data_IF_833602875527
#
_entry.id   IF_833602875527
#
_cell.length_a   1.000
_cell.length_b   1.000
_cell.length_c   1.000
_cell.angle_alpha   90.00
_cell.angle_beta   90.00
_cell.angle_gamma   90.00
#
_symmetry.space_group_name_H-M   'P 1'
#
loop_
_entity.id
_entity.type
_entity.pdbx_description
1 polymer ?
#
# COMPACT_ATOMS: atom_id res chain seq x y z
N UNK A 1 5.80 1.62 -27.79
CA UNK A 1 6.31 2.79 -26.65
C UNK A 1 5.91 1.78 -25.67
N UNK A 2 7.04 1.49 -24.43
CA UNK A 2 6.53 0.97 -23.42
C UNK A 2 4.88 1.26 -22.98
N UNK A 3 3.82 0.36 -23.08
CA UNK A 3 2.55 0.09 -22.40
C UNK A 3 2.51 0.73 -20.87
N UNK A 4 1.91 1.69 -20.92
CA UNK A 4 1.47 2.02 -19.15
C UNK A 4 0.03 1.34 -19.09
N UNK A 5 0.41 0.67 -17.13
CA UNK A 5 -0.77 -0.26 -17.03
C UNK A 5 -2.20 0.34 -16.39
N UNK A 6 -2.83 0.64 -17.54
CA UNK A 6 -3.93 1.66 -16.93
C UNK A 6 -4.73 0.90 -15.61
N UNK A 7 -5.17 -0.53 -15.78
CA UNK A 7 -5.39 -0.87 -14.22
C UNK A 7 -4.34 -0.68 -13.13
N UNK A 8 -3.60 -0.69 -13.06
CA UNK A 8 -3.09 0.01 -11.71
C UNK A 8 -3.05 0.92 -11.55
N UNK A 9 -3.03 1.88 -12.76
CA UNK A 9 -3.06 3.87 -12.40
C UNK A 9 -4.74 3.74 -11.94
N UNK A 10 -5.30 2.61 -12.53
CA UNK A 10 -7.15 3.16 -11.95
C UNK A 10 -7.11 2.40 -10.49
N UNK A 11 -6.31 1.60 -10.31
CA UNK A 11 -6.39 0.93 -8.80
C UNK A 11 -5.86 2.18 -7.97
N UNK A 12 -5.01 2.96 -8.74
CA UNK A 12 -4.08 3.85 -7.65
C UNK A 12 -5.07 5.28 -7.58
N UNK A 13 -5.90 5.16 -8.58
CA UNK A 13 -6.56 6.76 -8.17
C UNK A 13 -7.89 6.43 -7.33
N UNK A 14 -8.64 5.22 -7.45
CA UNK A 14 -9.36 4.70 -6.24
C UNK A 14 -8.73 4.59 -5.06
N UNK A 15 -7.65 4.08 -5.12
CA UNK A 15 -7.34 4.06 -3.34
C UNK A 15 -6.54 5.75 -3.26
N UNK A 16 -6.22 6.56 -3.82
CA UNK A 16 -5.96 8.30 -3.47
C UNK A 16 -7.37 8.70 -3.33
N UNK A 17 -8.47 8.19 -3.90
CA UNK A 17 -9.66 9.21 -3.91
C UNK A 17 -10.24 8.58 -2.30
N UNK A 18 -9.92 7.57 -2.14
CA UNK A 18 -10.52 6.62 -0.65
C UNK A 18 -9.56 7.32 0.15
N UNK A 19 -8.28 7.52 -0.06
CA UNK A 19 -7.61 8.20 1.11
C UNK A 19 -7.77 9.86 1.08
N UNK A 20 -8.61 10.81 0.38
CA UNK A 20 -9.37 11.77 0.50
C UNK A 20 -10.39 11.80 0.98
N UNK A 21 -11.25 10.58 1.11
CA UNK A 21 -12.88 10.76 1.75
C UNK A 21 -11.94 9.98 3.27
N UNK A 22 -11.52 9.46 3.54
CA UNK A 22 -10.85 9.09 4.80
C UNK A 22 -10.32 10.20 5.90
N UNK A 23 -9.47 11.33 4.96
CA UNK A 23 -9.15 12.58 5.48
C UNK A 23 -10.02 13.68 5.60
N UNK A 24 -11.48 13.66 4.92
CA UNK A 24 -12.15 14.19 5.03
C UNK A 24 -13.12 13.95 6.38
N UNK A 25 -13.04 13.00 6.60
CA UNK A 25 -14.01 12.34 7.91
C UNK A 25 -13.05 11.96 9.24
N UNK A 26 -12.12 12.24 9.02
CA UNK A 26 -10.67 11.64 10.23
C UNK A 26 -11.77 12.16 11.77
N UNK A 27 -12.01 13.31 11.36
CA UNK A 27 -12.97 13.87 12.75
C UNK A 27 -13.88 12.95 13.46
N UNK A 28 -14.48 12.09 12.82
CA UNK A 28 -15.45 10.62 12.88
C UNK A 28 -14.97 9.71 13.52
N UNK A 29 -13.93 9.39 13.36
CA UNK A 29 -12.77 8.12 14.04
C UNK A 29 -12.61 8.59 15.43
N UNK A 30 -12.78 6.99 15.59
CA UNK A 30 -12.14 7.29 17.61
C UNK A 30 -11.10 7.39 17.85
N UNK A 31 -10.31 7.31 17.06
CA UNK A 31 -8.43 7.73 16.83
C UNK A 31 -8.26 8.63 15.79
N UNK A 32 -8.28 9.83 15.87
CA UNK A 32 -7.81 10.95 15.16
C UNK A 32 -6.76 10.49 14.58
N UNK A 33 -5.65 10.42 15.37
CA UNK A 33 -4.35 10.56 15.20
C UNK A 33 -3.84 9.06 13.59
N UNK A 34 -4.64 7.84 14.13
CA UNK A 34 -4.94 6.79 13.40
C UNK A 34 -5.75 6.70 11.85
N UNK A 35 -6.77 7.42 12.10
CA UNK A 35 -7.51 8.41 11.00
C UNK A 35 -6.49 9.09 9.57
N UNK A 36 -5.57 10.27 10.49
CA UNK A 36 -4.75 10.70 9.70
C UNK A 36 -3.94 9.74 9.16
N UNK A 37 -3.36 8.45 9.61
CA UNK A 37 -2.47 7.72 9.15
C UNK A 37 -3.46 7.10 8.26
N UNK A 38 -4.02 6.49 8.11
CA UNK A 38 -5.55 6.49 6.96
C UNK A 38 -5.25 6.75 6.08
N UNK A 39 -5.59 8.50 6.23
CA UNK A 39 -5.65 9.23 4.85
C UNK A 39 -3.99 9.33 4.21
N UNK A 40 -3.34 9.29 5.08
CA UNK A 40 -1.90 9.79 4.57
C UNK A 40 -1.89 8.17 3.65
N UNK A 41 -1.88 7.00 3.97
CA UNK A 41 -1.65 5.63 3.56
C UNK A 41 -2.17 5.29 2.66
N UNK A 42 -3.65 6.08 2.48
CA UNK A 42 -4.25 6.12 1.41
C UNK A 42 -4.01 7.23 0.20
N UNK A 43 -3.33 8.05 0.08
CA UNK A 43 -2.84 8.91 -0.54
C UNK A 43 -1.48 8.98 -1.34
N UNK A 44 -0.60 8.11 -0.13
CA UNK A 44 0.61 7.86 -0.90
C UNK A 44 0.75 6.38 -1.39
N UNK A 45 -0.23 5.08 -1.29
CA UNK A 45 0.17 4.17 -1.67
C UNK A 45 -0.81 4.21 -3.23
N UNK A 46 -1.94 4.80 -2.87
CA UNK A 46 -2.86 5.45 -4.41
C UNK A 46 -1.53 6.22 -5.52
N UNK A 47 -0.83 7.23 -5.51
CA UNK A 47 0.33 8.04 -5.89
C UNK A 47 1.39 6.86 -6.54
N UNK A 48 1.87 6.21 -5.39
CA UNK A 48 2.58 5.33 -5.69
C UNK A 48 2.09 3.64 -7.07
N UNK A 49 0.77 3.99 -6.56
CA UNK A 49 0.09 2.08 -7.99
C UNK A 49 -0.12 3.10 -9.00
N UNK A 50 -0.12 4.74 -9.28
CA UNK A 50 -0.19 5.39 -9.91
C UNK A 50 1.09 5.81 -11.10
N UNK A 51 2.18 6.05 -9.81
CA UNK A 51 3.58 5.88 -10.48
C UNK A 51 4.11 4.52 -10.95
N UNK A 52 3.33 3.48 -10.41
CA UNK A 52 4.13 2.19 -10.86
C UNK A 52 3.62 1.71 -12.18
N UNK A 53 2.24 2.05 -12.35
CA UNK A 53 1.14 1.93 -13.62
C UNK A 53 1.58 2.55 -14.76
N UNK A 54 2.39 3.72 -14.10
CA UNK A 54 3.18 4.82 -15.42
C UNK A 54 4.46 3.92 -16.06
N UNK A 55 5.02 3.89 -14.81
CA UNK A 55 6.58 2.96 -15.60
C UNK A 55 6.47 1.53 -15.81
N UNK A 56 4.89 0.95 -15.51
CA UNK A 56 4.54 -0.09 -15.79
C UNK A 56 5.61 -1.30 -17.08
N UNK A 57 5.57 -0.68 -18.07
CA UNK A 57 5.68 -1.02 -19.61
C UNK A 57 7.27 -1.55 -19.09
N UNK A 58 8.08 -0.42 -18.87
CA UNK A 58 9.46 -0.22 -18.33
C UNK A 58 10.30 -1.32 -17.49
N UNK A 59 9.22 -1.85 -17.00
CA UNK A 59 9.46 -3.05 -15.57
C UNK A 59 9.27 -4.10 -16.71
N UNK A 60 10.69 -5.29 -16.95
CA UNK A 60 10.95 -6.30 -17.41
C UNK A 60 11.44 -7.89 -16.53
N UNK A 61 10.17 -8.13 -16.43
CA UNK A 61 10.06 -9.75 -15.32
C UNK A 61 9.16 -10.13 -16.42
N UNK A 62 9.37 -11.59 -15.96
CA UNK A 62 8.62 -13.24 -16.29
C UNK A 62 7.38 -12.68 -16.04
N UNK A 63 6.73 -13.54 -17.01
CA UNK A 63 5.23 -13.45 -16.72
C UNK A 63 4.79 -13.97 -15.10
N UNK A 64 5.06 -14.54 -14.89
CA UNK A 64 4.81 -15.02 -13.21
C UNK A 64 5.28 -14.34 -12.23
N UNK A 65 6.74 -13.37 -12.25
CA UNK A 65 7.14 -12.77 -11.57
C UNK A 65 6.26 -11.41 -11.49
N UNK A 66 5.94 -11.02 -12.92
CA UNK A 66 4.74 -9.94 -12.91
C UNK A 66 3.76 -9.82 -12.19
N UNK A 67 2.74 -11.48 -12.27
CA UNK A 67 1.84 -11.03 -11.89
C UNK A 67 2.51 -11.26 -10.45
N UNK A 68 3.17 -11.94 -9.57
CA UNK A 68 2.73 -11.58 -8.16
C UNK A 68 3.50 -9.99 -7.77
N UNK A 69 4.05 -9.61 -8.57
CA UNK A 69 4.79 -8.04 -8.20
C UNK A 69 3.32 -7.19 -8.10
N UNK A 70 2.60 -7.97 -9.30
CA UNK A 70 1.07 -6.80 -9.07
C UNK A 70 -0.16 -7.17 -8.09
N UNK A 71 0.33 -8.43 -7.88
CA UNK A 71 -0.64 -9.06 -6.88
C UNK A 71 -0.45 -8.31 -5.65
N UNK A 72 0.84 -9.07 -5.13
CA UNK A 72 1.42 -8.74 -3.65
C UNK A 72 1.58 -6.85 -3.61
N UNK A 73 1.79 -6.27 -4.53
CA UNK A 73 1.86 -4.49 -4.68
C UNK A 73 0.25 -4.18 -4.18
N UNK A 74 -0.97 -4.58 -4.86
CA UNK A 74 -2.17 -4.41 -5.02
C UNK A 74 -2.54 -4.72 -3.24
N UNK A 75 -2.46 -5.94 -2.88
CA UNK A 75 -2.67 -6.46 -1.95
C UNK A 75 -2.14 -5.53 -0.31
N UNK A 76 -1.07 -5.12 -0.48
CA UNK A 76 -0.21 -4.42 0.31
C UNK A 76 -0.46 -3.21 0.46
N UNK A 77 -0.89 -2.18 -0.90
CA UNK A 77 -1.63 -1.38 -0.91
C UNK A 77 -2.77 -0.80 -0.23
N UNK A 78 -3.67 -1.70 -0.99
CA UNK A 78 -5.10 -1.80 -0.31
C UNK A 78 -5.26 -2.23 1.43
N UNK A 79 -4.47 -3.14 1.43
CA UNK A 79 -4.67 -4.00 2.80
C UNK A 79 -3.68 -2.75 4.28
N UNK A 80 -2.74 -2.35 3.83
CA UNK A 80 -2.59 -0.44 4.38
C UNK A 80 -3.29 -0.14 4.72
N UNK A 81 -3.91 0.47 4.07
CA UNK A 81 -5.24 1.43 3.98
C UNK A 81 -6.67 1.33 4.68
N UNK A 82 -6.30 -0.25 4.47
CA UNK A 82 -7.76 -0.39 5.53
C UNK A 82 -7.50 -1.02 6.91
N UNK A 83 -6.41 -2.07 7.12
CA UNK A 83 -6.13 -2.14 8.28
C UNK A 83 -5.75 -0.86 9.22
N UNK A 84 -5.02 0.21 8.49
CA UNK A 84 -5.13 1.48 9.50
C UNK A 84 -6.62 2.15 9.27
N UNK A 85 -7.47 1.86 8.46
CA UNK A 85 -8.51 2.66 8.60
C UNK A 85 -9.55 2.03 9.87
N UNK A 86 -9.16 0.41 9.74
CA UNK A 86 -10.17 -0.10 10.65
C UNK A 86 -9.85 0.00 12.23
N UNK A 87 -7.93 0.13 12.21
CA UNK A 87 -7.74 0.76 13.77
C UNK A 87 -8.11 1.97 14.24
N UNK A 88 -8.09 2.38 13.39
CA UNK A 88 -8.72 4.31 13.38
C UNK A 88 -10.47 4.19 13.55
N UNK A 89 -11.31 3.85 13.23
CA UNK A 89 -12.37 3.17 13.71
C UNK A 89 -12.66 2.41 14.92
N UNK A 90 -12.05 1.43 14.69
CA UNK A 90 -11.84 0.52 16.40
C UNK A 90 -11.20 1.32 17.46
N UNK A 91 -10.26 2.22 17.45
CA UNK A 91 -9.19 2.71 18.15
C UNK A 91 -8.27 1.71 18.60
N UNK A 92 -8.20 0.84 18.23
CA UNK A 92 -7.08 -0.70 18.41
C UNK A 92 -5.29 0.18 18.54
N UNK A 93 -4.87 0.18 19.27
CA UNK A 93 -2.85 0.01 19.57
C UNK A 93 -2.15 -0.64 18.77
N UNK A 94 -2.81 -1.63 17.69
CA UNK A 94 -1.91 -2.61 16.81
C UNK A 94 -0.93 -2.33 16.29
N UNK A 95 -1.80 -1.35 15.30
CA UNK A 95 -0.14 -0.61 14.30
C UNK A 95 0.91 0.29 15.25
N UNK A 96 0.41 0.68 16.38
CA UNK A 96 1.41 1.87 16.67
C UNK A 96 1.20 1.99 17.94
N UNK A 97 1.51 1.72 19.15
CA UNK A 97 1.23 1.76 20.47
C UNK A 97 0.97 3.09 21.10
N UNK A 98 2.11 3.94 20.02
CA UNK A 98 2.13 6.06 20.82
C UNK A 98 0.83 6.56 19.77
N UNK A 99 0.30 5.68 18.77
CA UNK A 99 -0.67 6.16 17.98
C UNK A 99 -2.51 5.57 19.35
N UNK A 100 -2.24 4.84 19.61
CA UNK A 100 -3.26 4.73 20.56
C UNK A 100 -3.93 5.32 21.73
N UNK A 101 -3.23 6.36 22.39
CA UNK A 101 -3.65 7.12 23.29
C UNK A 101 -4.02 6.09 24.45
N UNK A 102 -3.73 4.69 24.58
CA UNK A 102 -4.28 4.42 25.55
C UNK A 102 -5.30 3.37 25.52
N UNK A 103 -5.52 3.50 24.29
CA UNK A 103 -6.29 2.51 23.64
C UNK A 103 -6.24 0.83 23.24
N UNK A 104 -6.44 -0.06 24.50
CA UNK A 104 -6.35 -1.37 23.95
C UNK A 104 -7.35 -1.67 23.86
N UNK A 105 -7.00 -2.10 21.77
CA UNK A 105 -8.56 -3.99 22.05
C UNK A 105 -7.95 -4.76 22.50
N UNK A 106 -9.47 -5.42 22.29
CA UNK A 106 -9.13 -6.88 22.94
C UNK A 106 -7.75 -7.97 22.50
N UNK A 107 -7.50 -8.65 23.14
CA UNK A 107 -6.02 -9.21 22.49
C UNK A 107 -5.92 -10.36 21.22
N UNK A 108 -6.88 -10.94 21.07
CA UNK A 108 -7.27 -11.51 19.84
C UNK A 108 -7.20 -10.37 18.78
N UNK A 109 -7.53 -9.08 18.70
CA UNK A 109 -7.81 -8.11 17.84
C UNK A 109 -6.22 -7.01 17.33
N UNK A 110 -5.60 -7.29 18.60
CA UNK A 110 -3.95 -7.01 18.69
C UNK A 110 -2.81 -7.64 17.88
N UNK A 111 -3.30 -9.30 18.34
CA UNK A 111 -2.76 -10.38 17.01
C UNK A 111 -3.00 -10.46 15.49
N UNK A 112 -4.25 -10.07 15.29
CA UNK A 112 -4.94 -10.02 14.02
C UNK A 112 -4.65 -8.82 13.42
N UNK A 113 -4.65 -7.79 14.17
CA UNK A 113 -3.99 -6.65 12.99
C UNK A 113 -2.54 -6.57 13.02
N UNK A 114 -1.96 -7.13 13.89
CA UNK A 114 -0.22 -7.00 14.29
C UNK A 114 0.62 -8.38 12.94
N UNK A 115 -0.72 -8.94 12.79
CA UNK A 115 -0.09 -9.85 11.63
C UNK A 115 -0.66 -9.52 10.46
N UNK A 116 -1.73 -8.75 10.18
CA UNK A 116 -1.87 -8.08 9.08
C UNK A 116 -0.84 -6.96 8.60
N UNK A 117 -0.71 -6.13 9.53
CA UNK A 117 0.35 -5.32 9.23
C UNK A 117 1.77 -5.78 8.97
N UNK A 118 2.24 -6.93 9.72
CA UNK A 118 3.36 -7.61 8.89
C UNK A 118 2.78 -8.02 7.20
N UNK A 119 2.51 -8.68 7.12
CA UNK A 119 1.61 -9.20 5.66
C UNK A 119 1.53 -8.40 4.98
N UNK A 120 1.23 -7.11 5.32
CA UNK A 120 0.66 -6.30 4.35
C UNK A 120 2.91 -5.79 3.70
N UNK A 121 3.42 -5.65 5.08
CA UNK A 121 4.91 -4.90 5.15
C UNK A 121 5.67 -5.36 4.17
N UNK A 122 5.84 -7.07 4.27
CA UNK A 122 6.34 -8.43 3.95
C UNK A 122 5.82 -7.92 1.88
N UNK A 123 4.56 -7.88 1.83
CA UNK A 123 3.74 -8.20 0.48
C UNK A 123 4.22 -6.37 -0.53
N UNK A 124 4.60 -5.24 0.50
CA UNK A 124 4.71 -4.15 -0.67
C UNK A 124 6.42 -4.12 -0.76
N UNK A 125 6.87 -4.97 0.39
CA UNK A 125 8.98 -4.62 -0.03
C UNK A 125 8.93 -5.71 -1.07
N UNK A 126 8.08 -6.96 -1.47
CA UNK A 126 8.63 -8.04 -2.06
C UNK A 126 8.43 -7.72 -3.21
N UNK A 127 7.05 -6.53 -3.76
CA UNK A 127 6.67 -5.78 -4.95
C UNK A 127 7.38 -5.20 -5.08
N UNK A 128 7.93 -4.19 -4.31
CA UNK A 128 8.76 -3.15 -5.07
C UNK A 128 10.33 -3.63 -5.24
N UNK A 129 10.57 -4.53 -4.61
CA UNK A 129 12.14 -5.04 -4.83
C UNK A 129 11.86 -5.80 -6.01
N UNK A 130 10.87 -6.66 -6.40
CA UNK A 130 11.00 -7.14 -7.83
C UNK A 130 10.46 -6.02 -9.13
N UNK A 131 10.27 -5.01 -8.43
CA UNK A 131 9.86 -3.93 -9.72
C UNK A 131 11.48 -3.18 -9.90
N UNK A 132 12.10 -3.05 -8.95
CA UNK A 132 13.14 -2.44 -8.45
C UNK A 132 14.00 -3.58 -9.99
N UNK A 133 14.29 -4.50 -9.53
CA UNK A 133 14.80 -5.46 -10.41
C UNK A 133 14.68 -5.08 -11.79
N UNK A 134 13.68 -5.44 -12.21
CA UNK A 134 12.57 -5.22 -13.44
C UNK A 134 13.36 -4.16 -14.26
N UNK A 135 13.41 -3.04 -13.62
CA UNK A 135 14.11 -1.68 -13.93
C UNK A 135 15.73 -1.93 -14.26
N UNK A 136 16.49 -2.37 -13.01
CA UNK A 136 17.55 -2.43 -13.20
C UNK A 136 17.88 -2.87 -14.45
N UNK A 137 17.15 -3.98 -14.81
CA UNK A 137 18.06 -5.42 -15.71
C UNK A 137 17.59 -4.54 -17.29
N UNK A 138 17.03 -3.53 -17.39
CA UNK A 138 16.72 -2.81 -18.60
C UNK A 138 17.92 -1.74 -18.73
N UNK A 139 18.32 -1.13 -17.57
CA UNK A 139 19.52 -0.53 -17.66
C UNK A 139 20.69 -1.08 -18.11
N UNK A 140 20.80 -2.46 -17.30
CA UNK A 140 21.91 -3.21 -18.14
C UNK A 140 22.28 -3.48 -19.85
N UNK A 141 20.80 -3.39 -20.34
CA UNK A 141 20.78 -4.31 -21.79
C UNK A 141 20.63 -2.85 -22.50
N UNK A 142 20.68 -1.64 -21.75
CA UNK A 142 20.94 -0.49 -22.79
C UNK A 142 21.85 0.37 -22.50
N UNK A 143 22.78 0.26 -21.79
CA UNK A 143 24.10 0.08 -21.27
C UNK A 143 25.36 -0.98 -22.85
N UNK A 144 24.79 -1.72 -22.82
CA UNK A 144 25.62 -2.77 -23.46
C UNK A 144 25.34 -3.18 -25.24
N UNK A 145 24.26 -2.33 -25.76
CA UNK A 145 24.63 -2.03 -27.33
C UNK A 145 24.47 -0.75 -27.88
#
# INVERSE_FOLDING_TARGET
MPTADRRLMRHGVLLFLIGLVTGLQERRFKNMRMALSAHLEGVMNGTFLIAVGAIWGHVKLSPNAARVARWTLLFGTYGNWFFTALGAALGTAAANPILSQGHRGKPWQEKVAGAGFRSIAYSILVSTVMIARGLSRRTSQESAG
#
